data_IF_182857859389
#
_entry.id   IF_182857859389
#
_cell.length_a   1.000
_cell.length_b   1.000
_cell.length_c   1.000
_cell.angle_alpha   90.00
_cell.angle_beta   90.00
_cell.angle_gamma   90.00
#
_symmetry.space_group_name_H-M   'P 1'
#
loop_
_entity.id
_entity.type
_entity.pdbx_description
1 polymer ?
#
# COMPACT_ATOMS: atom_id res chain seq x y z
N UNK A 1 -5.33 6.82 -27.94
CA UNK A 1 -4.20 5.75 -26.86
C UNK A 1 -5.70 5.05 -26.11
N UNK A 2 -5.33 4.12 -26.79
CA UNK A 2 -6.50 2.74 -25.86
C UNK A 2 -5.52 1.43 -24.96
N UNK A 3 -5.81 1.09 -23.84
CA UNK A 3 -5.32 0.09 -22.93
C UNK A 3 -6.08 -1.32 -22.71
N UNK A 4 -5.68 -2.46 -22.80
CA UNK A 4 -6.72 -3.02 -21.97
C UNK A 4 -6.36 -4.28 -21.25
N UNK A 5 -6.58 -4.77 -20.15
CA UNK A 5 -6.04 -5.40 -19.72
C UNK A 5 -6.78 -6.37 -19.14
N UNK A 6 -6.50 -8.00 -19.55
CA UNK A 6 -7.43 -8.93 -19.06
C UNK A 6 -7.78 -9.22 -17.58
N UNK A 7 -9.17 -9.43 -17.51
CA UNK A 7 -9.69 -9.70 -16.08
C UNK A 7 -8.79 -11.05 -15.47
N UNK A 8 -8.33 -11.20 -14.93
CA UNK A 8 -8.03 -12.51 -14.28
C UNK A 8 -9.26 -13.66 -13.54
N UNK A 9 -9.33 -14.60 -13.70
CA UNK A 9 -10.61 -15.65 -13.85
C UNK A 9 -10.95 -15.64 -12.48
N UNK A 10 -10.63 -15.23 -11.26
CA UNK A 10 -10.89 -15.24 -10.05
C UNK A 10 -11.22 -13.81 -9.52
N UNK A 11 -11.38 -12.93 -10.57
CA UNK A 11 -11.36 -11.52 -10.23
C UNK A 11 -12.46 -11.07 -11.41
N UNK A 12 -13.39 -9.81 -10.14
CA UNK A 12 -14.36 -8.87 -10.53
C UNK A 12 -14.37 -7.71 -10.40
N UNK A 13 -14.90 -6.99 -11.57
CA UNK A 13 -14.70 -6.02 -11.80
C UNK A 13 -15.65 -4.72 -12.13
N UNK A 14 -16.39 -4.02 -10.90
CA UNK A 14 -17.32 -3.48 -10.77
C UNK A 14 -17.06 -1.67 -11.42
N UNK A 15 -17.38 -0.96 -12.02
CA UNK A 15 -17.13 0.53 -12.39
C UNK A 15 -18.63 1.05 -12.07
N UNK A 16 -18.75 1.94 -10.84
CA UNK A 16 -20.25 2.40 -10.35
C UNK A 16 -19.63 4.42 -10.69
N UNK A 17 -19.66 4.69 -11.93
CA UNK A 17 -19.36 5.84 -11.80
C UNK A 17 -18.04 6.23 -12.53
N UNK A 18 -17.22 6.91 -11.65
CA UNK A 18 -15.92 6.85 -11.63
C UNK A 18 -14.83 5.79 -10.93
N UNK A 19 -15.91 5.70 -9.63
CA UNK A 19 -15.18 4.60 -9.38
C UNK A 19 -14.91 2.71 -9.30
N UNK A 20 -13.59 2.52 -9.61
CA UNK A 20 -12.96 1.13 -10.02
C UNK A 20 -13.20 0.38 -8.81
N UNK A 21 -13.88 -1.09 -8.74
CA UNK A 21 -14.28 -1.51 -7.54
C UNK A 21 -13.45 -3.25 -7.79
N UNK A 22 -12.71 -3.32 -7.53
CA UNK A 22 -11.70 -4.81 -8.08
C UNK A 22 -11.78 -5.64 -6.65
N UNK A 23 -12.28 -7.08 -6.77
CA UNK A 23 -12.59 -8.28 -5.95
C UNK A 23 -12.13 -8.90 -6.32
N UNK A 24 -11.51 -9.86 -5.33
CA UNK A 24 -10.89 -11.26 -5.35
C UNK A 24 -10.45 -12.01 -4.58
N UNK A 25 -9.90 -13.26 -4.21
CA UNK A 25 -9.75 -13.83 -3.25
C UNK A 25 -9.57 -13.21 -1.73
N UNK A 26 -8.26 -12.41 -2.05
CA UNK A 26 -7.60 -11.68 -1.29
C UNK A 26 -8.26 -10.43 -0.77
N UNK A 27 -9.51 -9.76 -0.99
CA UNK A 27 -10.02 -9.05 -0.83
C UNK A 27 -10.73 -7.74 -1.60
N UNK A 28 -10.61 -6.61 -1.41
CA UNK A 28 -11.53 -5.47 -1.90
C UNK A 28 -10.57 -4.27 -2.18
N UNK A 29 -10.46 -3.59 -3.75
CA UNK A 29 -10.05 -2.41 -3.47
C UNK A 29 -10.78 -1.78 -4.73
N UNK A 30 -11.40 -0.56 -4.17
CA UNK A 30 -11.76 0.82 -4.67
C UNK A 30 -10.66 1.91 -5.30
N UNK A 31 -11.21 2.30 -6.13
CA UNK A 31 -10.11 3.16 -6.32
C UNK A 31 -11.03 4.44 -7.51
N UNK A 32 -10.99 5.57 -7.13
CA UNK A 32 -11.67 6.63 -8.14
C UNK A 32 -10.46 6.85 -9.15
N UNK A 33 -10.98 6.80 -10.69
CA UNK A 33 -9.97 7.17 -11.87
C UNK A 33 -10.67 8.20 -12.65
N UNK A 34 -10.60 9.13 -12.30
CA UNK A 34 -11.30 10.10 -13.70
C UNK A 34 -9.98 11.12 -13.91
N UNK A 35 -9.96 10.88 -14.87
CA UNK A 35 -9.16 12.52 -15.59
C UNK A 35 -10.44 12.91 -17.07
N UNK A 36 -10.24 14.36 -17.51
CA UNK A 36 -10.97 14.63 -18.55
C UNK A 36 -10.24 13.54 -20.17
N UNK A 37 -11.21 13.31 -21.23
CA UNK A 37 -11.31 12.59 -21.94
C UNK A 37 -10.57 11.68 -21.77
N UNK A 38 -10.57 10.70 -20.83
CA UNK A 38 -10.26 9.12 -20.34
C UNK A 38 -11.28 8.60 -19.81
N UNK A 39 -11.85 7.34 -20.55
CA UNK A 39 -12.40 6.63 -20.13
C UNK A 39 -12.16 5.67 -19.73
N UNK A 40 -12.36 4.67 -18.46
CA UNK A 40 -12.77 3.43 -18.20
C UNK A 40 -13.77 2.88 -17.98
N UNK A 41 -13.67 1.67 -18.40
CA UNK A 41 -14.94 0.43 -18.91
C UNK A 41 -14.33 -0.99 -19.04
N UNK A 42 -15.65 -1.63 -18.55
CA UNK A 42 -15.22 -2.47 -18.59
C UNK A 42 -16.12 -3.39 -20.46
N UNK A 43 -15.29 -3.71 -20.76
CA UNK A 43 -15.71 -5.12 -22.33
C UNK A 43 -15.50 -6.56 -21.90
N UNK A 44 -16.93 -7.78 -22.41
CA UNK A 44 -16.30 -8.72 -22.06
C UNK A 44 -14.91 -8.90 -21.09
N UNK A 45 -14.21 -10.10 -20.96
CA UNK A 45 -13.43 -9.93 -19.93
C UNK A 45 -12.52 -9.13 -19.74
N UNK A 46 -12.48 -8.04 -19.90
CA UNK A 46 -11.32 -7.11 -19.87
C UNK A 46 -11.74 -5.39 -19.81
N UNK A 47 -10.83 -4.86 -18.89
CA UNK A 47 -10.64 -2.75 -18.23
C UNK A 47 -10.15 -3.13 -19.66
N UNK A 48 -11.14 -1.82 -20.49
CA UNK A 48 -10.72 -0.85 -20.73
C UNK A 48 -10.32 0.79 -20.69
N UNK A 49 -8.91 1.13 -21.04
CA UNK A 49 -8.85 2.78 -20.44
C UNK A 49 -8.10 3.29 -22.30
N UNK A 50 -9.47 4.28 -22.07
CA UNK A 50 -9.22 5.16 -23.59
C UNK A 50 -9.47 6.43 -23.68
N UNK A 51 -8.93 7.29 -24.51
CA UNK A 51 -8.74 8.31 -24.70
C UNK A 51 -8.81 8.59 -26.40
N UNK A 52 -9.06 9.77 -26.51
CA UNK A 52 -8.81 10.54 -27.84
C UNK A 52 -7.84 11.47 -28.12
N UNK A 53 -7.75 12.00 -26.59
CA UNK A 53 -6.68 12.97 -26.69
C UNK A 53 -5.56 12.71 -26.85
N UNK A 54 -4.30 12.99 -27.29
CA UNK A 54 -2.96 12.26 -27.75
C UNK A 54 -1.82 13.40 -26.45
N UNK A 55 -2.17 13.92 -26.42
CA UNK A 55 -1.32 15.13 -25.12
C UNK A 55 -0.61 13.84 -24.11
N UNK A 56 0.64 14.73 -23.72
CA UNK A 56 1.67 14.05 -23.08
C UNK A 56 1.00 13.97 -21.60
N UNK A 57 0.26 14.53 -21.22
CA UNK A 57 -0.65 14.59 -19.98
C UNK A 57 -1.52 13.70 -20.09
N UNK A 58 -2.29 13.51 -20.91
CA UNK A 58 -3.47 12.48 -20.37
C UNK A 58 -2.79 10.99 -21.29
N UNK A 59 -1.74 10.44 -21.96
CA UNK A 59 -1.01 9.52 -22.03
C UNK A 59 -0.03 8.75 -20.47
N UNK A 60 -0.09 10.01 -20.62
CA UNK A 60 0.77 9.42 -18.56
C UNK A 60 -0.38 8.94 -17.90
N UNK A 61 -2.04 9.80 -17.90
CA UNK A 61 -2.93 9.37 -16.80
C UNK A 61 -3.32 7.89 -17.36
N UNK A 62 -3.57 7.56 -18.55
CA UNK A 62 -3.57 6.33 -19.13
C UNK A 62 -2.87 5.40 -18.67
N UNK A 63 -1.85 5.66 -18.93
CA UNK A 63 -0.32 4.50 -18.13
C UNK A 63 -0.61 4.50 -16.50
N UNK A 64 -0.93 5.44 -16.05
CA UNK A 64 -0.77 5.49 -14.20
C UNK A 64 -2.12 4.67 -14.07
N UNK A 65 -3.71 5.17 -14.80
CA UNK A 65 -4.55 3.86 -14.12
C UNK A 65 -4.20 2.58 -14.74
N UNK A 66 -3.59 2.11 -15.69
CA UNK A 66 -3.18 1.01 -15.94
C UNK A 66 -2.43 0.42 -14.77
N UNK A 67 -1.66 0.75 -14.54
CA UNK A 67 -0.75 0.43 -13.65
C UNK A 67 -1.79 0.34 -11.94
N UNK A 68 -2.81 0.64 -12.05
CA UNK A 68 -3.92 1.19 -10.92
C UNK A 68 -3.85 0.10 -10.58
N UNK A 69 -4.92 -0.69 -12.18
CA UNK A 69 -5.61 -1.72 -12.37
C UNK A 69 -4.47 -2.82 -12.34
N UNK A 70 -3.74 -2.99 -12.57
CA UNK A 70 -2.34 -4.32 -12.25
C UNK A 70 -2.83 -4.43 -11.31
N UNK A 71 -1.84 -3.46 -9.81
CA UNK A 71 -1.78 -3.90 -8.94
C UNK A 71 -3.00 -4.03 -8.31
N UNK A 72 -4.20 -3.52 -8.84
CA UNK A 72 -5.31 -4.22 -7.86
C UNK A 72 -5.76 -5.36 -8.19
N UNK A 73 -5.61 -5.81 -9.83
CA UNK A 73 -5.49 -7.41 -10.09
C UNK A 73 -4.71 -8.18 -9.01
N UNK A 74 -3.16 -8.04 -8.78
CA UNK A 74 -2.47 -8.55 -8.05
C UNK A 74 -2.29 -8.58 -6.51
N UNK A 75 -3.12 -7.47 -6.07
CA UNK A 75 -3.79 -7.37 -4.84
C UNK A 75 -4.58 -8.06 -4.32
N UNK A 76 -5.66 -8.34 -5.10
CA UNK A 76 -6.87 -9.18 -5.00
C UNK A 76 -6.72 -10.48 -4.96
N UNK A 77 -5.87 -10.97 -5.92
CA UNK A 77 -5.16 -11.96 -5.93
C UNK A 77 -4.20 -12.79 -5.42
N UNK A 78 -2.93 -12.32 -4.92
CA UNK A 78 -1.97 -12.98 -4.28
C UNK A 78 -1.68 -11.48 -2.83
N UNK A 79 -2.41 -10.46 -2.90
CA UNK A 79 -1.56 -9.64 -2.01
C UNK A 79 -0.35 -8.81 -2.02
N UNK A 80 -0.42 -7.74 -1.34
CA UNK A 80 1.11 -6.59 -0.85
C UNK A 80 1.67 -7.26 0.35
N UNK A 81 2.68 -7.38 0.65
CA UNK A 81 3.60 -8.05 1.73
C UNK A 81 5.00 -6.76 1.42
N UNK A 82 4.80 -6.11 3.03
CA UNK A 82 5.88 -5.29 3.49
C UNK A 82 6.57 -5.84 4.41
N UNK A 83 7.72 -6.10 5.16
CA UNK A 83 8.47 -6.88 5.87
C UNK A 83 8.69 -5.64 6.99
N UNK A 84 8.98 -5.63 8.06
CA UNK A 84 9.73 -4.13 9.16
C UNK A 84 10.46 -5.06 10.12
N UNK A 85 11.46 -3.93 10.63
CA UNK A 85 11.99 -4.99 11.77
C UNK A 85 12.63 -3.85 12.45
N UNK A 86 12.30 -3.94 13.91
CA UNK A 86 12.44 -2.95 14.93
C UNK A 86 14.10 -2.92 15.38
N UNK A 87 14.61 -1.85 15.51
CA UNK A 87 16.21 -1.93 15.68
C UNK A 87 16.36 -0.89 17.12
N UNK A 88 17.41 -1.42 18.12
CA UNK A 88 17.57 -0.62 19.06
C UNK A 88 19.01 -1.29 20.06
N UNK A 89 19.54 -0.22 20.28
CA UNK A 89 20.72 -0.20 20.80
C UNK A 89 20.38 -0.55 22.53
N UNK A 90 19.81 1.19 22.92
CA UNK A 90 19.79 1.16 24.17
C UNK A 90 18.46 1.07 24.86
N UNK A 91 17.70 0.62 24.66
CA UNK A 91 16.33 0.52 24.99
C UNK A 91 15.71 -0.66 24.26
N UNK A 92 14.90 -1.79 24.98
CA UNK A 92 14.01 -2.30 23.86
C UNK A 92 12.86 -1.71 23.85
N UNK A 93 12.50 -1.86 22.61
CA UNK A 93 11.09 -1.33 22.07
C UNK A 93 10.23 -2.52 22.07
N UNK A 94 8.90 -2.22 22.26
CA UNK A 94 7.87 -2.95 22.01
C UNK A 94 7.31 -2.41 21.10
N UNK A 95 6.73 -3.31 20.27
CA UNK A 95 5.93 -3.16 18.94
C UNK A 95 4.54 -3.93 19.10
N UNK A 96 3.39 -3.52 19.28
CA UNK A 96 2.23 -4.18 18.70
C UNK A 96 1.05 -3.85 18.75
N UNK A 97 0.37 -4.31 18.46
CA UNK A 97 -1.24 -3.81 17.46
C UNK A 97 -2.12 -3.93 18.46
N UNK A 98 -3.12 -2.38 18.40
CA UNK A 98 -3.57 -2.22 19.24
C UNK A 98 -4.96 -1.72 18.41
N UNK A 99 -5.90 -2.89 17.68
CA UNK A 99 -6.90 -2.08 17.59
C UNK A 99 -7.12 -1.78 16.15
N UNK A 100 -7.13 -0.95 15.62
CA UNK A 100 -6.78 -0.19 14.48
C UNK A 100 -5.45 0.47 14.24
N UNK A 101 -4.49 0.30 15.26
CA UNK A 101 -3.31 1.32 15.53
C UNK A 101 -2.04 0.18 16.05
N UNK A 102 -0.87 0.51 15.34
CA UNK A 102 0.40 0.00 15.80
C UNK A 102 1.24 1.18 16.96
N UNK A 103 1.58 0.30 17.98
CA UNK A 103 1.67 1.05 19.21
C UNK A 103 3.12 0.45 19.47
N UNK A 104 4.22 1.76 19.90
CA UNK A 104 5.31 1.51 19.97
C UNK A 104 5.65 1.90 21.29
N UNK A 105 6.19 1.34 22.31
CA UNK A 105 6.53 1.58 23.60
C UNK A 105 8.00 1.43 23.35
N UNK A 106 8.13 2.40 25.01
CA UNK A 106 9.83 2.51 25.43
C UNK A 106 10.66 2.85 24.25
N UNK A 107 10.38 3.80 23.16
CA UNK A 107 11.44 4.33 21.82
C UNK A 107 12.41 5.29 22.68
N UNK A 108 13.35 4.88 22.65
CA UNK A 108 14.41 5.81 23.17
C UNK A 108 14.14 5.82 24.96
N UNK A 109 13.39 5.32 25.58
CA UNK A 109 13.06 5.48 26.84
C UNK A 109 11.98 5.83 27.19
N UNK A 110 11.21 6.49 26.05
CA UNK A 110 9.83 7.32 26.00
C UNK A 110 8.55 6.60 27.26
N UNK A 111 8.50 7.60 28.13
CA UNK A 111 7.37 7.13 29.15
C UNK A 111 6.43 6.84 28.26
N UNK A 112 5.74 7.65 27.03
CA UNK A 112 4.51 7.91 26.39
C UNK A 112 4.35 6.71 25.40
N UNK A 113 3.42 6.08 25.31
CA UNK A 113 3.77 5.19 23.18
C UNK A 113 3.63 5.80 22.65
N UNK A 114 4.02 5.63 21.24
CA UNK A 114 4.08 6.44 20.22
C UNK A 114 2.75 5.73 19.40
N UNK A 115 2.21 6.19 18.71
CA UNK A 115 1.23 5.19 17.97
C UNK A 115 0.74 5.93 16.63
N UNK A 116 0.36 4.95 15.70
CA UNK A 116 0.07 5.62 13.66
C UNK A 116 -0.86 4.28 13.85
N UNK A 117 -1.85 4.54 12.97
CA UNK A 117 -3.51 4.41 12.47
C UNK A 117 -2.86 3.67 10.95
N UNK A 118 -3.78 2.10 11.17
CA UNK A 118 -3.25 0.66 9.96
C UNK A 118 -4.28 1.58 9.20
N UNK A 119 -3.92 2.18 7.74
CA UNK A 119 -4.53 1.97 6.54
C UNK A 119 -5.62 1.15 6.05
N UNK A 120 -6.77 1.83 5.87
CA UNK A 120 -7.37 0.37 4.95
C UNK A 120 -7.44 -1.17 5.88
N UNK A 121 -8.07 -2.11 4.61
CA UNK A 121 -7.69 -3.43 5.51
C UNK A 121 -6.55 -3.92 5.21
N UNK A 122 -5.39 -3.30 5.89
CA UNK A 122 -4.04 -4.03 6.23
C UNK A 122 -3.58 -4.34 7.22
N UNK A 123 -3.34 -5.76 7.08
CA UNK A 123 -2.89 -6.73 8.20
C UNK A 123 -1.47 -6.64 8.59
N UNK A 124 -1.61 -6.26 10.27
CA UNK A 124 -0.12 -5.68 10.46
C UNK A 124 0.23 -7.07 11.78
N UNK A 125 1.33 -8.44 11.20
CA UNK A 125 1.48 -9.19 12.20
C UNK A 125 2.90 -8.72 13.04
N UNK A 126 3.22 -9.26 14.24
CA UNK A 126 4.36 -8.50 14.97
C UNK A 126 4.72 -9.76 15.33
N UNK A 127 6.11 -10.58 15.33
CA UNK A 127 6.87 -11.66 16.22
C UNK A 127 7.92 -10.83 16.29
N UNK A 128 8.10 -10.62 17.87
CA UNK A 128 9.26 -9.78 18.56
C UNK A 128 9.68 -8.92 18.02
N UNK A 129 10.78 -8.84 16.97
CA UNK A 129 10.93 -7.61 16.55
C UNK A 129 10.86 -7.52 15.03
N UNK A 130 9.97 -7.67 14.76
CA UNK A 130 9.53 -8.26 13.10
C UNK A 130 8.39 -8.27 12.69
N UNK A 131 7.78 -7.36 12.16
CA UNK A 131 6.65 -7.24 11.84
C UNK A 131 6.42 -7.75 9.85
N UNK A 132 5.15 -7.96 9.65
CA UNK A 132 5.02 -8.34 8.57
C UNK A 132 3.49 -7.50 8.12
N UNK A 133 3.67 -6.78 7.35
CA UNK A 133 2.56 -5.96 6.48
C UNK A 133 1.90 -6.15 5.63
N UNK A 134 0.51 -6.90 5.24
CA UNK A 134 0.24 -7.32 3.87
C UNK A 134 -1.49 -6.85 3.63
N UNK A 135 -1.90 -6.74 2.52
CA UNK A 135 -3.17 -6.68 2.53
C UNK A 135 -3.49 -6.19 0.79
N UNK A 136 -4.73 -6.14 0.31
CA UNK A 136 -4.88 -5.95 -1.35
C UNK A 136 -4.65 -4.93 -1.58
N UNK A 137 -4.63 -3.40 -1.05
CA UNK A 137 -4.30 -2.23 -1.79
C UNK A 137 -2.58 -1.93 -1.49
N UNK A 138 -1.62 -1.95 -2.54
CA UNK A 138 -0.51 -1.56 -2.08
C UNK A 138 -0.24 -0.35 -1.65
N UNK A 139 -0.72 0.64 -2.05
CA UNK A 139 -1.21 1.97 -1.14
C UNK A 139 -0.96 2.63 0.16
N UNK A 140 -2.31 1.27 0.56
CA UNK A 140 -2.63 1.29 2.49
C UNK A 140 -1.68 0.50 2.79
N UNK A 141 -1.01 -0.50 2.05
CA UNK A 141 0.06 -1.30 2.88
C UNK A 141 1.45 -0.50 3.22
N UNK A 142 1.51 0.06 1.95
CA UNK A 142 2.88 0.54 2.45
C UNK A 142 2.67 2.39 3.01
N UNK A 143 1.87 2.76 2.75
CA UNK A 143 1.30 4.11 3.91
C UNK A 143 1.76 3.82 5.19
N UNK A 144 1.05 2.58 5.16
CA UNK A 144 1.30 2.25 6.80
C UNK A 144 2.34 1.79 7.19
N UNK A 145 3.38 1.24 6.07
CA UNK A 145 4.89 0.57 6.67
C UNK A 145 5.23 2.22 6.41
N UNK A 146 5.40 3.08 5.93
CA UNK A 146 6.06 4.57 6.18
C UNK A 146 5.67 5.47 7.21
N UNK A 147 4.34 5.33 7.40
CA UNK A 147 3.72 5.69 9.13
C UNK A 147 4.58 5.26 10.12
N UNK A 148 4.73 3.92 10.12
CA UNK A 148 5.90 3.20 11.22
C UNK A 148 7.01 3.48 10.89
N UNK A 149 7.39 3.36 10.09
CA UNK A 149 8.98 3.98 9.85
C UNK A 149 9.43 5.74 10.30
N UNK A 150 7.96 6.27 9.84
CA UNK A 150 8.07 7.75 10.44
C UNK A 150 8.10 7.98 11.98
N UNK A 151 7.43 7.27 12.16
CA UNK A 151 6.77 7.40 13.88
C UNK A 151 8.10 7.10 14.79
N UNK A 152 9.38 6.09 14.69
CA UNK A 152 10.50 6.06 14.89
C UNK A 152 11.43 7.29 14.60
N UNK A 153 11.33 8.12 13.83
CA UNK A 153 12.37 9.03 13.08
C UNK A 153 12.66 9.83 14.52
N UNK A 154 13.86 9.65 14.41
CA UNK A 154 14.84 10.54 15.61
C UNK A 154 14.86 11.92 14.58
N UNK A 155 14.34 12.69 15.72
CA UNK A 155 14.61 14.55 15.26
C UNK A 155 15.63 15.18 16.60
N UNK A 156 17.08 16.00 16.10
CA UNK A 156 17.49 16.44 17.10
C UNK A 156 18.67 15.63 18.11
N UNK A 157 19.23 14.92 17.22
CA UNK A 157 19.82 13.61 17.42
C UNK A 157 20.43 13.30 16.42
N UNK A 158 22.25 12.49 16.83
CA UNK A 158 23.41 12.62 15.45
C UNK A 158 22.50 10.82 15.49
N UNK A 159 21.79 10.92 14.22
CA UNK A 159 21.15 9.30 13.60
C UNK A 159 22.13 8.63 13.07
N UNK A 160 23.54 8.75 13.30
CA UNK A 160 24.59 7.75 12.71
C UNK A 160 25.39 6.99 14.57
N UNK A 161 24.43 7.49 15.50
CA UNK A 161 24.27 7.09 16.70
C UNK A 161 23.05 6.61 17.09
N UNK A 162 22.36 7.46 17.14
CA UNK A 162 20.84 6.86 17.35
C UNK A 162 20.29 6.22 16.18
N UNK A 163 20.42 5.31 16.02
CA UNK A 163 20.07 4.54 14.81
C UNK A 163 18.56 4.12 15.48
N UNK A 164 18.34 3.88 16.40
CA UNK A 164 16.97 3.16 16.84
C UNK A 164 15.78 3.38 16.10
N UNK A 165 14.85 2.75 15.71
CA UNK A 165 14.04 2.81 15.31
C UNK A 165 12.91 1.65 14.26
N UNK A 166 11.94 1.67 13.91
CA UNK A 166 11.26 0.37 12.79
C UNK A 166 11.97 0.82 11.69
N UNK A 167 12.56 0.04 11.01
CA UNK A 167 12.69 0.38 9.46
C UNK A 167 12.09 -1.08 8.49
N UNK A 168 11.85 -0.42 7.06
CA UNK A 168 11.37 -0.86 5.90
C UNK A 168 12.61 -2.22 5.48
N UNK A 169 12.18 -3.33 5.98
CA UNK A 169 13.88 -3.79 5.13
C UNK A 169 13.17 -4.93 3.86
N UNK A 170 12.10 -5.39 3.65
CA UNK A 170 12.11 -5.61 2.27
C UNK A 170 10.57 -5.14 1.87
N UNK A 171 10.49 -4.67 0.71
CA UNK A 171 8.78 -4.32 -0.15
C UNK A 171 8.74 -4.65 -1.16
N UNK A 172 7.87 -4.57 -1.83
CA UNK A 172 7.31 -5.68 -3.03
C UNK A 172 7.81 -5.17 -4.34
N UNK A 173 8.15 -6.35 -4.76
CA UNK A 173 8.75 -6.25 -6.16
C UNK A 173 7.45 -4.62 -7.59
N UNK A 174 8.53 -3.98 -7.89
CA UNK A 174 7.98 -2.92 -8.43
C UNK A 174 7.03 -3.19 -9.85
N UNK A 175 5.84 -3.02 -9.88
CA UNK A 175 5.19 -3.28 -11.41
C UNK A 175 4.10 -4.67 -10.56
N UNK A 176 4.19 -5.14 -9.80
CA UNK A 176 3.40 -6.52 -9.44
C UNK A 176 3.76 -7.59 -10.61
N UNK A 177 5.13 -8.30 -10.80
CA UNK A 177 5.51 -8.92 -11.42
C UNK A 177 4.86 -10.23 -11.70
#
# INVERSE_FOLDING_TARGET
MRVELEIPDNVTVEIDHLDVTVDGPEGSVTRRLWYPDVSVETEDDSVVIESEAEDAKTNATVGTFESHIRNAFHGVTEGWEYKMEAFYSHFPMQVRVDGDDVVIENFLGEKAPRRTTIHGETDVSVDGERLVLSGPNKEDVGQTAADIEQLTRVSGKDTRVFQDGVYITEKPAKGGA
#
